data_IF_483649222008
#
_entry.id   IF_483649222008
#
_cell.length_a   1.000
_cell.length_b   1.000
_cell.length_c   1.000
_cell.angle_alpha   90.00
_cell.angle_beta   90.00
_cell.angle_gamma   90.00
#
_symmetry.space_group_name_H-M   'P 1'
#
loop_
_entity.id
_entity.type
_entity.pdbx_description
1 polymer ?
#
# COMPACT_ATOMS: atom_id res chain seq x y z
N UNK A 1 19.84 -11.43 -43.17
CA UNK A 1 19.63 -12.14 -41.60
C UNK A 1 20.07 -11.11 -40.87
N UNK A 2 20.83 -10.05 -40.41
CA UNK A 2 21.02 -9.34 -39.34
C UNK A 2 20.14 -8.52 -39.32
N UNK A 3 18.89 -8.33 -39.30
CA UNK A 3 17.80 -7.81 -38.33
C UNK A 3 16.87 -8.28 -37.63
N UNK A 4 16.72 -9.79 -37.50
CA UNK A 4 16.36 -10.96 -36.68
C UNK A 4 17.47 -11.18 -35.44
N UNK A 5 18.02 -11.03 -35.84
CA UNK A 5 19.17 -10.89 -34.03
C UNK A 5 19.02 -9.67 -32.98
N UNK A 6 18.92 -8.69 -34.08
CA UNK A 6 18.31 -7.21 -33.26
C UNK A 6 17.25 -6.90 -32.66
N UNK A 7 16.12 -8.11 -33.51
CA UNK A 7 14.89 -7.68 -33.03
C UNK A 7 14.58 -9.06 -31.63
N UNK A 8 15.54 -9.95 -31.80
CA UNK A 8 15.20 -10.48 -30.64
C UNK A 8 16.35 -10.45 -29.09
N UNK A 9 17.54 -9.56 -29.30
CA UNK A 9 17.64 -8.91 -27.95
C UNK A 9 17.33 -7.73 -27.80
N UNK A 10 16.61 -6.88 -28.58
CA UNK A 10 15.48 -6.03 -27.79
C UNK A 10 14.45 -6.67 -27.00
N UNK A 11 13.70 -7.63 -27.36
CA UNK A 11 12.48 -8.03 -26.87
C UNK A 11 13.38 -8.70 -25.60
N UNK A 12 14.84 -9.34 -25.57
CA UNK A 12 15.15 -9.58 -24.34
C UNK A 12 15.38 -8.69 -23.45
N UNK A 13 15.47 -7.78 -23.68
CA UNK A 13 16.16 -6.32 -22.68
C UNK A 13 14.54 -6.19 -22.07
N UNK A 14 13.84 -6.14 -23.07
CA UNK A 14 12.24 -5.50 -22.43
C UNK A 14 11.69 -6.66 -21.26
N UNK A 15 11.94 -7.88 -21.85
CA UNK A 15 11.57 -9.12 -21.06
C UNK A 15 12.58 -9.05 -19.11
N UNK A 16 13.31 -8.55 -19.10
CA UNK A 16 14.60 -8.46 -18.58
C UNK A 16 13.99 -7.16 -17.47
N UNK A 17 13.52 -6.05 -18.34
CA UNK A 17 12.98 -4.79 -17.60
C UNK A 17 11.52 -4.95 -16.57
N UNK A 18 10.78 -5.63 -17.25
CA UNK A 18 9.75 -6.58 -16.51
C UNK A 18 9.49 -6.85 -15.55
N UNK A 19 10.38 -7.93 -16.17
CA UNK A 19 10.82 -8.89 -14.61
C UNK A 19 11.42 -8.09 -13.40
N UNK A 20 12.53 -6.87 -13.65
CA UNK A 20 12.73 -6.15 -12.69
C UNK A 20 12.36 -5.29 -11.85
N UNK A 21 11.50 -4.63 -13.04
CA UNK A 21 10.24 -4.02 -12.46
C UNK A 21 9.37 -4.89 -11.17
N UNK A 22 8.66 -5.93 -11.21
CA UNK A 22 8.32 -6.83 -10.91
C UNK A 22 8.43 -7.20 -9.77
N UNK A 23 9.87 -7.78 -9.54
CA UNK A 23 10.55 -7.56 -8.40
C UNK A 23 10.88 -6.98 -7.30
N UNK A 24 11.12 -5.54 -8.17
CA UNK A 24 11.28 -4.42 -7.01
C UNK A 24 9.92 -3.61 -6.20
N UNK A 25 8.30 -4.50 -7.36
CA UNK A 25 7.31 -4.13 -6.80
C UNK A 25 7.25 -5.01 -5.17
N UNK A 26 7.53 -6.41 -5.52
CA UNK A 26 7.45 -7.16 -4.83
C UNK A 26 8.36 -6.90 -3.24
N UNK A 27 9.22 -6.56 -3.37
CA UNK A 27 10.35 -6.21 -2.41
C UNK A 27 9.93 -4.23 -2.07
N UNK A 28 9.07 -3.86 -2.27
CA UNK A 28 8.22 -2.78 -1.82
C UNK A 28 7.27 -3.01 -0.91
N UNK A 29 6.39 -4.59 -1.29
CA UNK A 29 5.53 -4.72 -0.40
C UNK A 29 5.98 -5.37 0.63
N UNK A 30 5.58 -4.57 2.22
CA UNK A 30 6.17 -4.80 3.04
C UNK A 30 5.03 -6.52 3.22
N UNK A 31 4.98 -7.50 3.82
CA UNK A 31 4.14 -8.26 4.44
C UNK A 31 3.01 -8.16 5.22
N UNK A 32 3.53 -6.72 6.40
CA UNK A 32 2.81 -6.08 7.26
C UNK A 32 2.04 -4.29 6.29
N UNK A 33 1.43 -4.32 5.59
CA UNK A 33 0.98 -3.76 4.92
C UNK A 33 -0.70 -3.40 4.97
N UNK A 34 -1.10 -2.47 6.12
CA UNK A 34 -2.51 -2.59 6.28
C UNK A 34 -3.42 -1.62 4.86
N UNK A 35 -4.67 -2.41 4.43
CA UNK A 35 -4.96 -1.88 3.48
C UNK A 35 -6.33 -1.05 4.37
N UNK A 36 -6.26 0.26 3.99
CA UNK A 36 -7.19 1.34 4.02
C UNK A 36 -8.21 1.56 3.07
N UNK A 37 -9.58 1.82 3.41
CA UNK A 37 -10.64 2.10 2.43
C UNK A 37 -11.19 3.36 2.87
N UNK A 38 -11.15 4.23 1.76
CA UNK A 38 -11.75 5.66 1.93
C UNK A 38 -13.39 5.48 1.76
N UNK A 39 -14.12 6.42 2.80
CA UNK A 39 -15.28 5.68 3.17
C UNK A 39 -15.93 7.22 2.58
N UNK A 40 -15.79 7.53 1.48
CA UNK A 40 -16.41 8.93 0.84
C UNK A 40 -16.56 8.00 -1.33
N UNK A 41 -15.23 7.55 -1.25
CA UNK A 41 -15.52 6.85 -2.70
C UNK A 41 -15.19 5.57 -2.74
N UNK A 42 -14.70 5.11 -1.79
CA UNK A 42 -14.44 2.89 -1.46
C UNK A 42 -13.12 2.87 -2.39
N UNK A 43 -12.09 3.62 -2.47
CA UNK A 43 -10.58 3.48 -2.65
C UNK A 43 -9.87 2.83 -1.84
N UNK A 44 -9.05 2.31 -2.02
CA UNK A 44 -8.26 0.81 -1.46
C UNK A 44 -7.06 1.54 -1.39
N UNK A 45 -6.30 1.82 -0.63
CA UNK A 45 -4.69 2.65 -0.36
C UNK A 45 -4.37 0.92 0.54
N UNK A 46 -2.96 1.23 0.20
CA UNK A 46 -2.11 0.07 1.16
C UNK A 46 -0.99 0.68 1.93
N UNK A 47 -1.12 1.20 2.96
CA UNK A 47 -0.52 1.96 4.01
C UNK A 47 0.49 0.69 5.05
N UNK A 48 2.20 0.95 5.14
CA UNK A 48 2.67 0.36 5.78
C UNK A 48 2.36 0.67 7.39
N UNK A 49 2.39 -0.32 7.62
CA UNK A 49 1.65 -0.95 9.46
C UNK A 49 2.90 -0.38 10.22
N UNK A 50 4.20 0.01 9.78
CA UNK A 50 5.15 1.15 10.76
C UNK A 50 4.70 2.18 10.72
N UNK A 51 4.38 3.09 9.65
CA UNK A 51 3.84 4.12 9.51
C UNK A 51 2.72 4.12 9.49
N UNK A 52 1.64 3.50 10.06
CA UNK A 52 0.28 3.46 10.95
C UNK A 52 0.60 3.27 12.38
N UNK A 53 1.71 2.60 12.57
CA UNK A 53 2.09 2.49 13.96
C UNK A 53 2.60 3.35 14.66
N UNK A 54 3.63 4.27 13.75
CA UNK A 54 3.95 5.46 14.11
C UNK A 54 3.16 6.57 14.32
N UNK A 55 2.06 6.60 13.86
CA UNK A 55 1.03 7.85 13.84
C UNK A 55 0.10 7.49 14.98
N UNK A 56 -0.04 5.97 15.50
CA UNK A 56 -0.75 5.64 16.76
C UNK A 56 -0.16 6.00 17.95
N UNK A 57 1.02 5.54 17.95
CA UNK A 57 2.10 6.05 19.15
C UNK A 57 2.05 7.36 19.42
N UNK A 58 2.17 8.62 18.04
CA UNK A 58 2.33 10.29 18.24
C UNK A 58 0.67 10.83 18.09
N UNK A 59 -0.14 10.33 18.14
CA UNK A 59 -1.66 10.55 18.53
C UNK A 59 -1.86 10.64 19.75
N UNK A 60 -2.25 11.27 20.11
CA UNK A 60 -2.53 11.61 21.91
C UNK A 60 -3.88 11.84 22.40
N UNK A 61 -4.69 11.64 20.87
CA UNK A 61 -6.03 11.37 20.87
C UNK A 61 -6.72 9.98 21.47
N UNK A 62 -8.27 10.25 20.86
CA UNK A 62 -8.86 9.17 21.57
C UNK A 62 -8.09 7.66 20.95
N UNK A 63 -7.58 6.56 22.03
CA UNK A 63 -7.37 5.48 22.15
C UNK A 63 -7.94 4.30 21.16
N UNK A 64 -9.77 4.68 21.39
CA UNK A 64 -10.37 3.89 21.08
C UNK A 64 -10.73 4.70 19.03
N UNK A 65 -9.88 5.01 18.33
CA UNK A 65 -9.95 5.33 17.28
C UNK A 65 -8.53 5.25 16.51
N UNK A 66 -8.63 4.48 15.70
CA UNK A 66 -7.19 4.34 14.48
C UNK A 66 -7.14 5.32 13.83
N UNK A 67 -5.36 5.68 13.59
CA UNK A 67 -5.27 6.73 12.63
C UNK A 67 -5.92 6.94 11.14
N UNK A 68 -6.02 7.69 11.00
CA UNK A 68 -7.12 8.23 9.78
C UNK A 68 -6.02 9.32 8.55
N UNK A 69 -6.25 8.79 7.11
CA UNK A 69 -5.54 8.98 6.52
C UNK A 69 -6.53 10.00 5.44
N UNK A 70 -6.21 10.94 4.64
CA UNK A 70 -6.76 11.60 3.15
C UNK A 70 -6.29 10.72 2.04
N UNK A 71 -7.52 10.46 1.89
CA UNK A 71 -7.81 9.75 0.25
C UNK A 71 -6.93 11.06 -0.77
N UNK A 72 -6.23 9.61 -2.33
CA UNK A 72 -5.60 10.93 -2.61
C UNK A 72 -6.53 11.50 -3.99
N UNK A 73 -7.74 11.07 -3.95
CA UNK A 73 -8.74 11.03 -4.94
C UNK A 73 -9.94 11.85 -4.72
N UNK A 74 -10.43 11.59 -3.59
CA UNK A 74 -10.94 12.70 -3.12
C UNK A 74 -11.29 13.22 -2.34
N UNK A 75 -9.66 13.32 -1.40
CA UNK A 75 -9.36 14.03 0.25
C UNK A 75 -10.27 13.72 0.94
N UNK A 76 -11.30 12.33 1.28
CA UNK A 76 -12.18 12.46 2.03
C UNK A 76 -11.53 11.18 2.78
N UNK A 77 -11.99 11.04 4.14
CA UNK A 77 -11.45 9.98 5.18
C UNK A 77 -10.90 8.44 4.82
N UNK A 78 -9.72 7.98 5.03
CA UNK A 78 -9.57 6.74 4.90
C UNK A 78 -9.83 6.03 6.42
N UNK A 79 -10.39 4.89 6.29
CA UNK A 79 -9.94 3.93 7.81
C UNK A 79 -9.53 2.96 7.40
N UNK A 80 -8.50 2.01 8.41
CA UNK A 80 -8.06 0.28 8.11
C UNK A 80 -9.18 -0.35 7.94
N UNK A 81 -9.26 -1.25 7.37
CA UNK A 81 -10.00 -2.12 7.28
C UNK A 81 -9.85 -3.60 8.29
N UNK A 82 -8.62 -3.39 8.73
CA UNK A 82 -8.16 -4.31 9.68
C UNK A 82 -7.14 -3.95 10.39
N UNK A 83 -6.90 -3.68 11.35
CA UNK A 83 -5.46 -3.53 11.66
C UNK A 83 -5.33 -3.13 13.76
N UNK A 84 -4.77 -4.05 13.94
CA UNK A 84 -4.21 -3.79 15.56
C UNK A 84 -3.39 -3.04 15.97
N UNK A 85 -4.06 -1.76 16.64
CA UNK A 85 -3.17 -1.21 17.37
C UNK A 85 -1.91 -1.44 18.70
N UNK A 86 -1.07 -0.30 18.81
CA UNK A 86 -0.19 -0.33 19.74
C UNK A 86 -0.97 -0.46 20.94
N UNK A 87 -1.98 -0.37 21.00
CA UNK A 87 -2.96 -0.57 23.13
C UNK A 87 -3.60 -2.27 22.69
N UNK A 88 -3.30 -2.76 22.08
CA UNK A 88 -3.74 -4.08 21.59
C UNK A 88 -5.33 -3.71 21.52
N UNK A 89 -5.53 -2.84 20.69
CA UNK A 89 -7.56 -2.82 20.39
C UNK A 89 -6.97 -2.89 18.82
N UNK A 90 -7.87 -3.57 18.04
CA UNK A 90 -8.34 -4.47 17.21
C UNK A 90 -9.29 -3.55 16.68
N UNK A 91 -8.94 -2.84 15.04
CA UNK A 91 -9.68 -1.79 14.35
C UNK A 91 -10.50 -2.72 13.10
N UNK A 92 -11.81 -2.51 12.73
CA UNK A 92 -12.18 -2.82 11.86
C UNK A 92 -13.35 -2.01 11.39
N UNK A 93 -12.70 -2.40 10.16
CA UNK A 93 -13.93 -1.18 9.04
C UNK A 93 -14.80 -1.81 8.08
N UNK A 94 -15.95 -2.02 8.20
CA UNK A 94 -16.51 -2.45 7.13
C UNK A 94 -17.63 -1.04 6.55
N UNK A 95 -17.31 -1.58 4.96
CA UNK A 95 -18.09 -0.65 3.92
C UNK A 95 -19.71 -0.72 3.62
#
# INVERSE_FOLDING_TARGET
MAKVKKVKDKQRAKLKAKKKSQVLQELRKNEDDVLYICTECGEQELIPEEVVMHFDLLDQGDIGEPPAFYCEKCSGIMKPKFYEGVHNITYTYEE
#
